data_IF_522091590932
#
_entry.id   IF_522091590932
#
_cell.length_a   1.000
_cell.length_b   1.000
_cell.length_c   1.000
_cell.angle_alpha   90.00
_cell.angle_beta   90.00
_cell.angle_gamma   90.00
#
_symmetry.space_group_name_H-M   'P 1'
#
loop_
_entity.id
_entity.type
_entity.pdbx_description
1 polymer ?
#
# COMPACT_ATOMS: atom_id res chain seq x y z
N UNK A 1 -9.77 -35.58 39.94
CA UNK A 1 -10.15 -35.00 38.43
C UNK A 1 -9.52 -33.91 38.14
N UNK A 2 -7.85 -33.38 38.07
CA UNK A 2 -7.93 -32.59 37.94
C UNK A 2 -8.45 -31.31 36.44
N UNK A 3 -8.41 -30.26 36.60
CA UNK A 3 -8.75 -29.68 35.89
C UNK A 3 -7.27 -29.11 34.45
N UNK A 4 -7.22 -29.25 33.43
CA UNK A 4 -5.83 -28.99 33.06
C UNK A 4 -5.82 -27.91 32.46
N UNK A 5 -5.24 -26.68 32.51
CA UNK A 5 -4.64 -25.45 32.72
C UNK A 5 -4.89 -25.32 31.01
N UNK A 6 -6.02 -24.33 30.60
CA UNK A 6 -6.10 -23.62 29.57
C UNK A 6 -4.75 -22.99 29.28
N UNK A 7 -3.74 -23.17 28.99
CA UNK A 7 -2.63 -22.49 28.58
C UNK A 7 -2.77 -22.00 27.39
N UNK A 8 -3.01 -20.37 27.18
CA UNK A 8 -3.03 -19.62 26.09
C UNK A 8 -1.86 -20.07 25.33
N UNK A 9 -1.46 -20.60 24.01
CA UNK A 9 -0.31 -20.51 23.61
C UNK A 9 -0.01 -19.33 22.87
N UNK A 10 0.90 -18.42 23.41
CA UNK A 10 1.45 -17.40 22.54
C UNK A 10 2.08 -17.75 21.01
N UNK A 11 1.76 -16.82 20.13
CA UNK A 11 2.68 -17.11 18.70
C UNK A 11 3.95 -17.39 19.10
N UNK A 12 4.58 -17.91 18.28
CA UNK A 12 6.32 -17.68 17.53
C UNK A 12 6.12 -16.75 17.00
N UNK A 13 7.59 -16.02 17.26
CA UNK A 13 7.78 -14.26 16.15
C UNK A 13 9.02 -15.12 15.46
N UNK A 14 8.76 -14.26 14.34
CA UNK A 14 9.97 -14.20 13.53
C UNK A 14 11.09 -13.12 14.38
N UNK A 15 12.11 -13.49 13.50
CA UNK A 15 13.24 -12.40 13.42
C UNK A 15 13.49 -11.70 12.34
N UNK A 16 13.47 -10.30 12.59
CA UNK A 16 13.81 -9.31 11.05
C UNK A 16 15.06 -9.81 10.69
N UNK A 17 15.28 -9.79 9.25
CA UNK A 17 16.16 -9.88 8.66
C UNK A 17 16.26 -10.37 7.24
N UNK A 18 17.96 -10.30 6.09
CA UNK A 18 17.45 -10.58 5.17
C UNK A 18 16.82 -11.77 4.45
N UNK A 19 16.25 -12.14 3.02
CA UNK A 19 15.97 -13.41 2.75
C UNK A 19 17.35 -14.44 2.81
N UNK A 20 17.08 -15.56 3.63
CA UNK A 20 18.03 -16.49 4.07
C UNK A 20 18.32 -17.40 2.73
N UNK A 21 19.56 -17.74 2.52
CA UNK A 21 19.53 -18.74 1.38
C UNK A 21 19.39 -20.55 2.02
N UNK A 22 19.25 -20.91 0.86
CA UNK A 22 19.51 -22.73 1.09
C UNK A 22 18.37 -23.50 1.42
N UNK A 23 18.24 -25.24 0.92
CA UNK A 23 17.03 -25.60 0.95
C UNK A 23 16.07 -26.03 1.87
N UNK A 24 17.04 -25.26 3.13
CA UNK A 24 16.46 -26.08 4.44
C UNK A 24 15.38 -24.49 4.98
N UNK A 25 14.87 -23.67 3.95
CA UNK A 25 14.10 -22.85 4.04
C UNK A 25 12.56 -22.81 3.34
N UNK A 26 11.30 -22.98 4.19
CA UNK A 26 10.42 -22.33 3.14
C UNK A 26 9.94 -21.61 3.28
N UNK A 27 9.49 -20.88 2.26
CA UNK A 27 8.80 -19.33 2.19
C UNK A 27 7.35 -19.64 2.10
N UNK A 28 6.72 -18.05 2.91
CA UNK A 28 5.80 -17.58 2.58
C UNK A 28 5.35 -16.30 2.56
N UNK A 29 4.43 -15.58 1.30
CA UNK A 29 4.17 -14.01 1.66
C UNK A 29 3.64 -13.78 3.20
N UNK A 30 4.23 -12.63 3.23
CA UNK A 30 3.46 -12.25 4.55
C UNK A 30 1.97 -11.20 4.40
N UNK A 31 1.42 -11.65 5.10
CA UNK A 31 -0.16 -11.33 5.29
C UNK A 31 -0.35 -10.24 6.17
N UNK A 32 -0.35 -9.16 6.05
CA UNK A 32 -0.75 -7.66 6.82
C UNK A 32 -2.14 -7.94 7.13
N UNK A 33 -2.15 -8.17 8.48
CA UNK A 33 -3.15 -8.66 9.14
C UNK A 33 -3.01 -9.12 10.89
N UNK A 34 -4.16 -9.23 11.28
CA UNK A 34 -3.93 -8.96 12.81
C UNK A 34 -3.58 -10.57 13.43
N UNK A 35 -2.47 -10.94 14.10
CA UNK A 35 -2.78 -12.22 14.96
C UNK A 35 -3.69 -12.87 15.65
N UNK A 36 -4.38 -14.08 14.91
CA UNK A 36 -5.76 -14.71 15.89
C UNK A 36 -5.14 -15.67 16.00
N UNK A 37 -5.50 -16.64 17.28
CA UNK A 37 -5.13 -18.14 16.96
C UNK A 37 -7.01 -18.81 17.04
N UNK A 38 -7.09 -19.39 15.82
CA UNK A 38 -8.24 -20.00 16.08
C UNK A 38 -8.25 -21.50 17.13
N UNK A 39 -8.89 -21.68 18.19
CA UNK A 39 -9.24 -22.71 19.18
C UNK A 39 -10.72 -23.11 18.76
N UNK A 40 -10.55 -24.67 18.71
CA UNK A 40 -11.60 -25.59 19.24
C UNK A 40 -11.65 -26.00 20.87
N UNK A 41 -12.46 -25.72 21.51
CA UNK A 41 -12.93 -26.86 22.64
C UNK A 41 -14.35 -26.98 22.80
N UNK A 42 -14.77 -28.18 23.24
CA UNK A 42 -16.27 -28.41 23.66
C UNK A 42 -17.27 -28.21 22.63
N UNK A 43 -16.39 -28.03 20.97
CA UNK A 43 -18.02 -27.64 19.82
C UNK A 43 -17.93 -26.73 19.63
N UNK A 44 -17.26 -25.72 20.43
CA UNK A 44 -17.14 -24.02 20.62
C UNK A 44 -15.73 -23.69 19.53
N UNK A 45 -15.62 -22.64 18.82
CA UNK A 45 -14.71 -21.79 17.93
C UNK A 45 -14.87 -20.66 18.79
N UNK A 46 -13.21 -20.31 19.17
CA UNK A 46 -12.96 -19.34 19.77
C UNK A 46 -11.65 -18.54 18.62
N UNK A 47 -11.61 -17.41 18.66
CA UNK A 47 -10.63 -16.80 18.04
C UNK A 47 -10.01 -15.97 18.64
N UNK A 48 -8.39 -15.89 19.13
CA UNK A 48 -8.05 -15.30 20.38
C UNK A 48 -7.19 -14.65 19.64
N UNK A 49 -7.32 -12.79 19.43
CA UNK A 49 -6.35 -12.11 19.04
C UNK A 49 -4.69 -11.75 19.80
N UNK A 50 -3.69 -11.52 19.23
CA UNK A 50 -2.54 -11.19 19.86
C UNK A 50 -2.39 -10.59 21.16
N UNK A 51 -3.96 -10.05 21.39
CA UNK A 51 -3.96 -9.39 22.61
C UNK A 51 -4.68 -10.88 24.10
N UNK A 52 -4.57 -11.88 23.57
CA UNK A 52 -5.69 -12.51 24.19
C UNK A 52 -6.69 -12.50 24.58
N UNK A 53 -7.73 -11.50 23.70
CA UNK A 53 -9.20 -11.58 23.71
C UNK A 53 -9.55 -12.01 22.47
N UNK A 54 -11.13 -12.96 23.51
CA UNK A 54 -11.74 -13.97 21.92
C UNK A 54 -12.65 -12.99 21.18
N UNK A 55 -12.30 -12.48 20.02
CA UNK A 55 -12.56 -11.83 18.60
C UNK A 55 -13.85 -12.26 18.16
N UNK A 56 -13.85 -14.29 18.17
CA UNK A 56 -14.72 -14.67 16.94
C UNK A 56 -16.53 -14.25 17.12
N UNK A 57 -16.93 -13.48 17.57
CA UNK A 57 -18.07 -12.51 17.26
C UNK A 57 -18.15 -11.71 16.46
N UNK A 58 -17.05 -10.98 16.48
CA UNK A 58 -16.74 -9.84 15.22
C UNK A 58 -16.45 -10.73 13.64
N UNK A 59 -16.66 -12.17 14.05
CA UNK A 59 -16.22 -12.35 12.33
C UNK A 59 -16.93 -13.64 12.40
N UNK A 60 -18.16 -13.83 12.30
CA UNK A 60 -19.40 -14.53 12.24
C UNK A 60 -19.23 -15.59 10.82
N UNK A 61 -18.91 -15.07 9.70
CA UNK A 61 -18.28 -15.81 8.64
C UNK A 61 -17.18 -16.84 9.12
N UNK A 62 -16.46 -17.19 9.94
CA UNK A 62 -15.32 -18.14 10.59
C UNK A 62 -16.11 -19.25 11.08
N UNK A 63 -17.65 -19.20 11.53
CA UNK A 63 -18.18 -20.28 12.19
C UNK A 63 -18.31 -21.40 11.31
N UNK A 64 -18.21 -21.61 9.90
CA UNK A 64 -17.93 -22.30 9.10
C UNK A 64 -16.50 -23.58 9.53
N UNK A 65 -16.14 -23.29 10.34
CA UNK A 65 -14.96 -24.15 11.32
C UNK A 65 -15.92 -25.07 12.38
N UNK A 66 -16.78 -24.80 12.59
CA UNK A 66 -17.26 -25.08 13.33
C UNK A 66 -17.89 -26.59 13.64
N UNK A 67 -17.93 -27.18 14.72
CA UNK A 67 -18.47 -29.16 14.13
C UNK A 67 -16.86 -29.93 13.61
N UNK A 68 -16.08 -29.49 13.00
CA UNK A 68 -14.75 -29.86 12.29
C UNK A 68 -13.84 -30.42 13.86
N UNK A 69 -12.78 -31.35 13.74
CA UNK A 69 -11.89 -32.31 14.94
C UNK A 69 -11.91 -30.77 15.64
N UNK A 70 -11.11 -31.51 16.53
CA UNK A 70 -10.37 -30.11 18.16
C UNK A 70 -9.01 -30.24 17.28
N UNK A 71 -9.48 -28.64 17.47
CA UNK A 71 -7.60 -27.92 16.79
C UNK A 71 -7.39 -26.68 17.02
N UNK A 72 -5.80 -26.18 17.14
CA UNK A 72 -5.96 -25.01 17.69
C UNK A 72 -4.50 -24.30 16.43
N UNK A 73 -4.85 -23.61 15.46
CA UNK A 73 -4.75 -23.00 14.55
C UNK A 73 -3.98 -21.57 14.81
N UNK A 74 -2.50 -21.57 13.88
CA UNK A 74 -1.90 -20.20 14.03
C UNK A 74 -2.39 -19.66 12.53
N UNK A 75 -2.67 -18.15 12.84
CA UNK A 75 -3.07 -17.64 11.30
C UNK A 75 -3.22 -16.07 11.47
N UNK A 76 -3.94 -15.57 10.59
CA UNK A 76 -4.29 -14.01 10.35
C UNK A 76 -5.36 -13.78 10.26
N UNK A 77 -6.28 -13.23 10.31
CA UNK A 77 -7.27 -12.20 10.00
C UNK A 77 -6.33 -11.53 8.57
N UNK A 78 -7.48 -11.52 7.70
CA UNK A 78 -7.16 -10.44 6.29
C UNK A 78 -7.91 -10.14 5.93
N UNK A 79 -8.01 -8.76 5.49
CA UNK A 79 -9.53 -8.14 4.57
C UNK A 79 -8.50 -7.64 3.54
N UNK A 80 -9.04 -7.82 2.96
CA UNK A 80 -8.35 -7.23 1.44
C UNK A 80 -8.84 -6.64 0.35
N UNK A 81 -8.42 -5.50 -0.54
CA UNK A 81 -8.80 -4.37 -1.00
C UNK A 81 -8.75 -5.01 -2.57
N UNK A 82 -9.49 -4.40 -3.54
CA UNK A 82 -10.29 -4.54 -4.96
C UNK A 82 -9.09 -4.99 -5.55
N UNK A 83 -7.68 -5.13 -5.38
CA UNK A 83 -6.81 -5.86 -6.19
C UNK A 83 -6.75 -7.03 -5.52
N UNK A 84 -7.42 -7.73 -4.22
CA UNK A 84 -6.52 -8.82 -3.74
C UNK A 84 -5.34 -8.94 -2.63
N UNK A 85 -4.94 -7.37 -2.33
CA UNK A 85 -3.98 -7.16 -1.43
C UNK A 85 -4.26 -7.14 -0.07
N UNK A 86 -3.54 -7.72 1.19
CA UNK A 86 -3.36 -7.16 2.40
C UNK A 86 -4.04 -6.08 2.67
N UNK A 87 -5.06 -5.11 3.51
CA UNK A 87 -5.44 -4.05 3.62
C UNK A 87 -5.84 -3.75 5.09
N UNK A 88 -4.69 -3.34 5.81
CA UNK A 88 -4.81 -3.28 7.42
C UNK A 88 -5.84 -2.19 7.43
N UNK A 89 -5.77 -1.04 6.67
CA UNK A 89 -6.80 0.11 6.67
C UNK A 89 -8.58 -0.31 6.56
N UNK A 90 -8.92 -1.20 5.70
CA UNK A 90 -10.07 -2.29 5.63
C UNK A 90 -10.18 -2.94 6.60
N UNK A 91 -9.64 -4.01 7.19
CA UNK A 91 -9.41 -4.44 8.34
C UNK A 91 -10.07 -3.86 9.37
N UNK A 92 -9.51 -2.72 9.87
CA UNK A 92 -9.43 -1.74 10.51
C UNK A 92 -11.20 -1.15 11.04
N UNK A 93 -11.88 -1.20 9.89
CA UNK A 93 -13.52 -1.16 9.91
C UNK A 93 -14.21 -2.24 10.21
N UNK A 94 -13.22 -3.24 10.65
CA UNK A 94 -14.03 -4.42 11.45
C UNK A 94 -13.64 -4.49 12.93
N UNK A 95 -12.39 -3.95 13.11
CA UNK A 95 -12.00 -4.16 13.97
C UNK A 95 -12.44 -3.32 15.38
N UNK A 96 -12.89 -4.12 16.66
CA UNK A 96 -13.70 -3.59 17.73
C UNK A 96 -15.29 -3.58 17.52
N UNK A 97 -15.37 -4.27 16.12
CA UNK A 97 -17.08 -4.60 15.74
C UNK A 97 -17.17 -5.66 16.50
N UNK A 98 -18.10 -5.95 17.31
CA UNK A 98 -18.11 -7.03 18.37
C UNK A 98 -19.60 -7.97 17.39
N UNK A 99 -20.32 -7.37 16.52
CA UNK A 99 -21.50 -7.75 16.29
C UNK A 99 -21.41 -6.77 14.91
N UNK A 100 -20.78 -7.41 13.34
CA UNK A 100 -20.95 -6.42 12.20
C UNK A 100 -21.91 -6.50 11.94
N UNK A 101 -22.91 -5.60 11.32
CA UNK A 101 -24.36 -5.37 9.99
C UNK A 101 -23.72 -6.53 8.99
N UNK A 102 -24.76 -6.66 8.45
CA UNK A 102 -25.02 -7.43 6.68
C UNK A 102 -24.01 -6.49 6.00
N UNK A 103 -24.64 -5.29 6.05
CA UNK A 103 -24.20 -4.06 5.22
C UNK A 103 -22.70 -4.06 5.56
N UNK A 104 -22.19 -4.08 6.36
CA UNK A 104 -20.71 -4.30 6.84
C UNK A 104 -19.93 -5.33 6.69
N UNK A 105 -20.49 -6.63 6.41
CA UNK A 105 -19.99 -7.58 6.00
C UNK A 105 -19.94 -8.14 4.80
N UNK A 106 -20.55 -6.84 3.92
CA UNK A 106 -20.85 -7.24 2.29
C UNK A 106 -19.70 -6.43 2.15
N UNK A 107 -19.40 -5.05 2.72
CA UNK A 107 -18.78 -4.48 2.13
C UNK A 107 -16.89 -4.45 2.83
N UNK A 108 -16.91 -5.48 3.72
CA UNK A 108 -15.57 -5.70 4.52
C UNK A 108 -15.21 -7.08 4.52
N UNK A 109 -15.25 -8.05 2.91
CA UNK A 109 -15.04 -9.08 3.84
C UNK A 109 -13.56 -9.25 4.30
N UNK A 110 -13.45 -10.99 5.08
CA UNK A 110 -12.54 -11.11 6.08
C UNK A 110 -12.17 -12.36 6.18
N UNK A 111 -10.91 -12.60 5.81
CA UNK A 111 -10.92 -14.31 5.84
C UNK A 111 -9.61 -14.64 6.83
N UNK A 112 -9.46 -15.81 7.55
CA UNK A 112 -8.39 -15.97 8.22
C UNK A 112 -7.57 -16.98 7.34
N UNK A 113 -6.52 -16.45 7.52
CA UNK A 113 -4.94 -17.02 6.59
C UNK A 113 -4.73 -18.16 7.48
N UNK A 114 -4.28 -19.43 7.42
CA UNK A 114 -4.44 -19.87 8.53
C UNK A 114 -2.93 -20.78 7.89
N UNK A 115 -1.70 -20.59 8.50
CA UNK A 115 -0.62 -21.32 7.81
C UNK A 115 0.65 -22.03 9.22
N UNK A 116 -0.24 -22.31 10.71
CA UNK A 116 0.34 -23.24 11.13
C UNK A 116 -0.79 -24.04 12.05
N UNK A 117 -0.51 -25.66 12.37
CA UNK A 117 -1.11 -25.90 13.68
C UNK A 117 -0.80 -26.69 14.91
N UNK A 118 -1.26 -26.12 15.81
CA UNK A 118 -0.69 -26.63 16.93
C UNK A 118 -0.80 -27.40 17.55
N UNK A 119 -2.04 -28.02 17.49
CA UNK A 119 -2.69 -29.00 17.91
C UNK A 119 -4.00 -29.24 17.11
N UNK A 120 -4.16 -31.02 16.96
CA UNK A 120 -5.20 -32.00 16.72
C UNK A 120 -5.58 -32.66 17.59
N UNK A 121 -6.84 -32.75 17.94
CA UNK A 121 -7.76 -33.44 18.89
C UNK A 121 -6.74 -32.97 20.16
N UNK A 122 -6.25 -34.55 20.91
CA UNK A 122 -5.46 -34.64 21.92
C UNK A 122 -4.22 -34.46 22.10
N UNK A 123 -3.52 -34.44 20.46
CA UNK A 123 -1.99 -34.19 20.36
C UNK A 123 -1.56 -33.09 20.30
N UNK A 124 -0.60 -32.62 20.48
CA UNK A 124 0.38 -31.47 20.59
C UNK A 124 0.98 -32.01 18.95
N UNK A 125 1.03 -30.71 18.34
CA UNK A 125 2.19 -30.77 17.33
C UNK A 125 2.98 -30.29 17.03
N UNK A 126 3.33 -29.38 18.41
CA UNK A 126 4.40 -28.47 18.68
C UNK A 126 6.17 -28.80 18.26
N UNK A 127 6.47 -30.37 18.43
CA UNK A 127 7.42 -31.20 18.46
C UNK A 127 7.88 -31.55 17.10
N UNK A 128 6.49 -31.89 15.85
CA UNK A 128 7.01 -31.67 14.44
C UNK A 128 7.47 -30.98 13.75
N UNK A 129 7.87 -31.27 13.02
CA UNK A 129 8.99 -30.01 12.24
C UNK A 129 7.58 -29.03 11.38
N UNK A 130 8.13 -28.08 10.73
CA UNK A 130 7.45 -26.96 10.03
C UNK A 130 6.85 -27.56 8.48
N UNK A 131 7.68 -28.29 8.19
CA UNK A 131 6.82 -29.22 7.24
C UNK A 131 6.12 -30.22 7.43
N UNK A 132 6.26 -30.95 8.69
CA UNK A 132 5.25 -32.07 8.98
C UNK A 132 3.85 -31.15 9.62
N UNK A 133 4.00 -30.38 9.98
CA UNK A 133 2.77 -29.50 10.59
C UNK A 133 2.46 -29.05 8.76
N UNK A 134 2.85 -28.35 8.10
CA UNK A 134 2.40 -27.48 6.71
C UNK A 134 1.69 -29.43 5.93
N UNK A 135 2.32 -30.41 5.93
CA UNK A 135 1.45 -31.25 5.64
C UNK A 135 0.14 -31.44 5.87
N UNK A 136 0.47 -31.72 7.41
CA UNK A 136 -0.42 -32.02 8.48
C UNK A 136 -2.15 -31.10 7.97
N UNK A 137 -1.57 -30.14 8.19
CA UNK A 137 -2.64 -28.90 7.86
C UNK A 137 -3.28 -28.95 6.48
N UNK A 138 -2.45 -28.99 5.57
CA UNK A 138 -3.08 -29.75 4.33
C UNK A 138 -4.04 -30.67 3.99
N UNK A 139 -4.41 -31.73 4.76
CA UNK A 139 -4.40 -33.05 5.03
C UNK A 139 -5.94 -32.70 5.14
N UNK A 140 -5.89 -31.74 6.30
CA UNK A 140 -7.40 -31.41 7.07
C UNK A 140 -8.89 -30.63 5.91
N UNK A 141 -8.43 -30.06 5.25
CA UNK A 141 -9.29 -29.84 3.95
C UNK A 141 -10.07 -28.32 4.65
N UNK A 142 -9.48 -27.88 5.33
CA UNK A 142 -9.82 -26.80 5.51
C UNK A 142 -10.16 -25.53 4.60
N UNK A 143 -9.73 -25.62 3.80
CA UNK A 143 -9.88 -24.52 3.09
C UNK A 143 -11.01 -24.66 1.98
N UNK A 144 -11.21 -23.06 1.89
CA UNK A 144 -12.77 -23.07 1.46
C UNK A 144 -13.65 -21.49 2.17
N UNK A 145 -14.40 -21.22 1.52
CA UNK A 145 -14.82 -19.73 1.73
C UNK A 145 -13.73 -18.78 2.36
N UNK A 146 -14.73 -18.57 3.97
CA UNK A 146 -13.51 -17.29 4.66
C UNK A 146 -12.42 -17.98 5.30
N UNK A 147 -11.76 -19.54 5.21
CA UNK A 147 -10.55 -19.88 5.37
C UNK A 147 -9.70 -19.99 4.03
N UNK A 148 -8.92 -19.59 4.53
CA UNK A 148 -7.31 -19.62 3.46
C UNK A 148 -5.97 -20.16 4.15
N UNK A 149 -5.86 -21.30 3.42
CA UNK A 149 -4.16 -21.91 3.46
C UNK A 149 -3.21 -21.06 2.42
N UNK A 150 -2.68 -20.28 2.90
CA UNK A 150 -1.57 -19.72 1.64
C UNK A 150 -0.74 -20.48 1.33
N UNK A 151 0.27 -20.74 0.32
CA UNK A 151 1.01 -21.56 -0.26
C UNK A 151 2.20 -20.66 0.22
N UNK A 152 3.45 -22.20 0.49
CA UNK A 152 4.41 -21.94 1.07
C UNK A 152 5.41 -23.08 -0.01
N UNK A 153 6.86 -22.07 -0.15
CA UNK A 153 7.56 -22.66 -1.11
C UNK A 153 8.89 -23.34 -0.76
N UNK A 154 9.24 -24.57 -1.30
CA UNK A 154 10.17 -24.95 -0.60
C UNK A 154 11.72 -25.07 -1.84
N UNK A 155 11.01 -25.29 -3.30
CA UNK A 155 11.53 -25.17 -4.01
C UNK A 155 12.21 -24.34 -5.18
N UNK A 156 11.98 -22.76 -4.32
CA UNK A 156 12.17 -21.64 -5.26
C UNK A 156 13.08 -20.64 -4.35
N UNK A 157 13.86 -20.13 -5.16
CA UNK A 157 14.97 -18.94 -4.55
C UNK A 157 13.87 -17.99 -3.53
N UNK A 158 14.50 -17.85 -2.31
CA UNK A 158 13.64 -16.76 -1.97
C UNK A 158 13.85 -15.26 -1.84
N UNK A 159 14.55 -15.03 -2.66
CA UNK A 159 14.43 -14.03 -3.37
C UNK A 159 13.90 -13.74 -4.51
N UNK A 160 13.74 -14.72 -5.41
CA UNK A 160 12.55 -14.84 -6.45
C UNK A 160 10.79 -14.35 -5.35
N UNK A 161 10.90 -15.02 -4.58
CA UNK A 161 9.68 -15.13 -3.66
C UNK A 161 9.14 -13.41 -3.32
N UNK A 162 10.26 -13.34 -2.82
CA UNK A 162 10.50 -11.76 -2.15
C UNK A 162 9.83 -10.81 -3.20
N UNK A 163 10.54 -10.68 -4.64
CA UNK A 163 10.27 -10.17 -5.87
C UNK A 163 8.86 -10.28 -6.25
N UNK A 164 8.47 -11.40 -6.25
CA UNK A 164 7.10 -11.91 -6.85
C UNK A 164 6.43 -11.01 -5.52
N UNK A 165 6.45 -11.37 -4.00
CA UNK A 165 5.73 -10.40 -3.19
C UNK A 165 5.79 -8.79 -3.96
N UNK A 166 6.85 -8.11 -4.17
CA UNK A 166 6.99 -6.73 -4.46
C UNK A 166 5.87 -6.36 -5.99
N UNK A 167 6.10 -7.61 -6.84
CA UNK A 167 4.91 -7.75 -8.00
C UNK A 167 3.99 -7.34 -7.81
N UNK A 168 3.41 -8.24 -6.95
CA UNK A 168 1.80 -8.25 -6.40
C UNK A 168 1.74 -7.49 -5.20
N UNK A 169 2.51 -6.65 -4.94
CA UNK A 169 2.08 -5.76 -3.64
C UNK A 169 1.74 -6.25 -2.48
N UNK A 170 2.67 -7.24 -2.12
CA UNK A 170 2.56 -7.98 -0.97
C UNK A 170 3.60 -7.25 0.15
N UNK A 171 3.64 -7.23 1.15
CA UNK A 171 4.62 -6.48 2.16
C UNK A 171 6.15 -7.38 2.30
N UNK A 172 6.37 -8.40 2.26
CA UNK A 172 7.13 -9.45 2.02
C UNK A 172 7.36 -10.92 2.28
N UNK A 173 8.37 -10.98 2.78
CA UNK A 173 8.13 -12.96 3.20
C UNK A 173 8.66 -13.49 4.10
N UNK A 174 8.10 -14.12 5.20
CA UNK A 174 8.49 -15.19 6.25
C UNK A 174 9.01 -16.34 5.51
N UNK A 175 10.30 -16.46 5.64
CA UNK A 175 11.31 -17.66 5.54
C UNK A 175 11.20 -18.52 7.05
N UNK A 176 11.15 -19.96 6.93
CA UNK A 176 10.61 -20.63 8.06
C UNK A 176 11.22 -21.81 7.72
N UNK A 177 12.56 -22.15 9.01
CA UNK A 177 13.20 -23.26 8.45
C UNK A 177 12.64 -24.72 8.30
N UNK A 178 12.51 -25.33 7.21
CA UNK A 178 11.33 -26.83 7.35
C UNK A 178 11.94 -27.74 8.47
N UNK A 179 12.64 -28.06 9.02
CA UNK A 179 13.50 -29.31 10.07
C UNK A 179 12.47 -28.01 11.47
N UNK A 180 12.47 -27.27 11.71
CA UNK A 180 12.27 -26.46 13.10
C UNK A 180 10.67 -26.44 13.73
N UNK A 181 10.46 -27.14 14.89
CA UNK A 181 9.97 -26.96 15.70
C UNK A 181 9.07 -25.67 16.57
N UNK A 182 7.82 -25.83 16.91
CA UNK A 182 7.51 -24.29 16.89
C UNK A 182 7.71 -24.30 18.20
N UNK A 183 8.32 -22.85 18.58
CA UNK A 183 8.13 -22.49 19.87
C UNK A 183 7.43 -21.50 20.61
N UNK A 184 6.51 -21.73 21.03
CA UNK A 184 5.11 -20.81 21.50
C UNK A 184 6.13 -19.65 22.23
N UNK A 185 5.58 -18.83 21.80
CA UNK A 185 6.12 -17.27 22.37
C UNK A 185 7.38 -16.83 22.23
N UNK A 186 8.38 -17.18 21.74
CA UNK A 186 9.69 -17.11 21.29
C UNK A 186 9.87 -16.15 19.68
N UNK A 187 10.52 -14.87 19.89
CA UNK A 187 11.43 -14.91 18.69
C UNK A 187 12.19 -15.71 18.47
N UNK A 188 12.54 -16.37 17.27
CA UNK A 188 13.30 -17.24 17.13
C UNK A 188 14.49 -16.71 15.22
N UNK A 189 15.39 -17.51 15.14
CA UNK A 189 16.20 -17.18 13.98
C UNK A 189 15.40 -18.27 12.97
N UNK A 190 14.71 -19.05 13.37
CA UNK A 190 14.30 -20.32 12.55
C UNK A 190 12.98 -19.69 11.51
N UNK A 191 12.48 -18.97 12.32
CA UNK A 191 11.66 -17.65 11.55
C UNK A 191 12.56 -16.59 10.73
N UNK A 192 12.68 -16.23 9.95
CA UNK A 192 13.46 -14.95 9.50
C UNK A 192 11.70 -14.25 8.56
N UNK A 193 11.74 -12.35 9.15
CA UNK A 193 10.84 -11.66 8.21
C UNK A 193 11.46 -10.70 7.34
N UNK A 194 11.72 -10.92 5.91
CA UNK A 194 12.17 -9.91 5.42
C UNK A 194 11.06 -9.02 4.46
N UNK A 195 10.97 -7.84 5.42
CA UNK A 195 10.02 -7.11 5.00
C UNK A 195 10.27 -5.86 3.73
N UNK A 196 9.37 -6.06 2.31
CA UNK A 196 9.68 -5.09 1.89
C UNK A 196 9.58 -3.92 1.86
N UNK A 197 10.83 -2.67 1.41
CA UNK A 197 11.43 -1.17 1.36
C UNK A 197 11.49 -0.32 0.48
N UNK A 198 11.00 0.15 0.20
CA UNK A 198 10.82 1.09 -1.07
C UNK A 198 11.93 2.42 0.11
N UNK A 199 12.51 3.52 -1.26
CA UNK A 199 13.39 4.55 -0.80
C UNK A 199 12.74 5.78 -1.52
N UNK A 200 12.97 6.99 -0.42
CA UNK A 200 12.23 8.44 -0.97
C UNK A 200 13.27 9.42 -0.45
N UNK A 201 13.80 10.32 -1.61
CA UNK A 201 14.44 11.34 -1.50
C UNK A 201 13.45 12.25 -0.42
N UNK A 202 13.48 13.29 0.70
CA UNK A 202 12.71 13.92 1.42
C UNK A 202 13.46 15.31 1.98
N UNK A 203 12.89 16.35 2.19
CA UNK A 203 13.48 17.14 2.38
C UNK A 203 13.13 17.53 4.23
N UNK A 204 13.93 17.94 4.90
CA UNK A 204 13.80 17.98 6.64
C UNK A 204 13.35 19.75 6.76
N UNK A 205 12.19 19.52 7.07
CA UNK A 205 11.35 20.64 7.53
C UNK A 205 11.45 20.98 9.44
N UNK A 206 11.84 20.02 10.22
CA UNK A 206 11.87 19.83 11.68
C UNK A 206 12.64 18.78 12.15
N UNK A 207 12.16 18.92 13.31
CA UNK A 207 12.82 17.64 14.53
C UNK A 207 11.83 17.85 15.92
N UNK A 208 11.43 16.63 16.12
CA UNK A 208 11.08 16.46 17.93
C UNK A 208 12.41 16.30 18.81
N UNK A 209 11.85 16.90 20.08
CA UNK A 209 12.89 17.39 20.65
C UNK A 209 12.84 15.57 21.15
N UNK A 210 14.16 14.95 21.94
CA UNK A 210 14.42 13.47 22.59
C UNK A 210 15.82 13.45 22.79
N UNK A 211 16.31 11.86 23.52
CA UNK A 211 17.10 11.82 24.12
C UNK A 211 18.44 12.10 23.33
N UNK A 212 19.40 12.46 23.72
CA UNK A 212 20.65 12.86 22.52
C UNK A 212 20.92 13.86 21.88
N UNK A 213 19.59 15.29 21.74
CA UNK A 213 19.16 16.34 21.09
C UNK A 213 18.14 16.10 20.53
N UNK A 214 17.85 15.64 18.95
CA UNK A 214 16.37 15.22 18.72
C UNK A 214 15.87 13.98 19.14
N UNK A 215 14.78 13.07 18.79
CA UNK A 215 14.08 12.22 18.96
C UNK A 215 13.81 11.91 17.67
N UNK A 216 13.48 12.49 16.99
CA UNK A 216 13.05 12.15 15.14
C UNK A 216 12.60 13.72 14.49
N UNK A 217 12.92 13.09 12.87
CA UNK A 217 12.89 14.17 11.98
C UNK A 217 11.89 14.17 11.43
N UNK A 218 10.90 15.60 11.22
CA UNK A 218 9.50 15.89 10.50
C UNK A 218 9.80 16.16 9.08
N UNK A 219 9.78 15.41 8.03
CA UNK A 219 10.25 15.11 6.62
C UNK A 219 9.11 15.69 6.26
N UNK A 220 9.26 16.44 4.50
CA UNK A 220 8.24 16.51 3.64
C UNK A 220 8.81 16.01 1.92
N UNK A 221 7.70 16.75 1.12
CA UNK A 221 8.26 16.65 -0.18
C UNK A 221 7.52 17.90 -0.60
N UNK A 222 9.12 18.63 -1.60
CA UNK A 222 8.45 20.31 -2.06
C UNK A 222 7.65 20.12 -2.76
N UNK A 223 7.15 21.28 -2.50
CA UNK A 223 5.81 21.77 -3.37
C UNK A 223 5.60 23.45 -3.77
N UNK A 224 4.91 23.91 -4.75
CA UNK A 224 5.09 25.12 -5.10
C UNK A 224 4.66 26.40 -3.64
N UNK A 225 4.16 25.80 -2.79
CA UNK A 225 3.68 26.26 -1.47
C UNK A 225 4.85 26.32 -0.33
N UNK A 226 5.86 25.00 -0.51
CA UNK A 226 6.33 24.59 0.80
C UNK A 226 6.15 23.29 0.58
N UNK A 227 6.83 22.57 2.24
CA UNK A 227 7.01 21.30 1.86
C UNK A 227 5.44 20.38 2.30
N UNK A 228 4.95 19.77 1.68
CA UNK A 228 4.01 18.42 2.33
C UNK A 228 4.43 17.81 3.21
N UNK A 229 3.88 17.54 4.50
CA UNK A 229 4.51 16.45 5.48
C UNK A 229 4.39 15.34 5.04
N UNK A 230 5.22 15.01 5.04
CA UNK A 230 5.50 12.98 4.62
C UNK A 230 5.81 12.18 5.63
N UNK A 231 5.75 12.81 6.89
CA UNK A 231 5.78 11.68 8.34
C UNK A 231 6.82 12.45 9.71
N UNK A 232 6.91 11.74 9.86
CA UNK A 232 7.89 11.22 11.49
C UNK A 232 8.75 10.38 11.38
N UNK A 233 10.42 10.81 11.17
CA UNK A 233 11.10 9.82 11.11
C UNK A 233 12.01 9.24 12.43
N UNK A 234 11.68 8.55 13.06
CA UNK A 234 12.35 7.88 14.24
C UNK A 234 13.40 7.14 14.24
N UNK A 235 14.10 6.16 13.60
CA UNK A 235 14.78 5.50 13.39
C UNK A 235 15.94 5.68 12.41
N UNK A 236 16.65 4.58 12.29
CA UNK A 236 17.60 4.07 11.13
C UNK A 236 19.15 5.51 11.08
N UNK A 237 19.12 6.04 12.55
CA UNK A 237 20.26 6.96 12.18
C UNK A 237 21.59 6.36 13.62
N UNK A 238 22.66 5.69 12.86
CA UNK A 238 23.89 5.73 13.27
C UNK A 238 24.60 6.58 14.19
N UNK A 239 25.00 6.57 14.94
CA UNK A 239 25.55 7.29 15.82
C UNK A 239 26.37 8.55 15.21
N UNK A 240 27.53 8.10 14.30
CA UNK A 240 28.39 9.10 13.35
C UNK A 240 27.14 10.14 12.44
N UNK A 241 25.80 9.62 11.92
CA UNK A 241 25.05 10.73 10.99
C UNK A 241 24.20 11.09 12.40
N UNK A 242 23.98 10.86 13.18
CA UNK A 242 23.50 11.63 14.28
C UNK A 242 23.99 12.88 15.06
N UNK A 243 25.30 12.68 14.62
CA UNK A 243 26.30 13.74 14.82
C UNK A 243 26.04 14.80 13.98
N UNK A 244 26.32 14.17 12.50
CA UNK A 244 26.11 14.97 11.43
C UNK A 244 25.01 15.89 11.22
N UNK A 245 23.83 15.22 11.52
CA UNK A 245 22.48 15.90 11.67
C UNK A 245 22.35 16.96 12.46
N UNK A 246 22.62 16.83 13.89
CA UNK A 246 22.63 17.68 14.74
C UNK A 246 23.34 19.10 14.43
N UNK A 247 24.71 18.95 14.05
CA UNK A 247 25.03 20.20 13.51
C UNK A 247 24.63 20.77 12.66
N UNK A 248 24.23 19.99 11.06
CA UNK A 248 23.80 20.14 10.25
C UNK A 248 21.96 21.40 10.58
N UNK A 249 21.67 20.78 11.34
CA UNK A 249 19.94 21.00 12.19
C UNK A 249 20.10 22.41 12.58
N UNK A 250 21.57 22.65 13.53
CA UNK A 250 21.66 24.16 14.04
C UNK A 250 22.06 25.30 13.17
N UNK A 251 22.81 24.94 11.89
CA UNK A 251 22.70 25.92 10.93
C UNK A 251 21.87 26.45 10.29
N UNK A 252 20.26 25.96 10.33
CA UNK A 252 19.45 25.79 9.59
C UNK A 252 18.34 26.41 9.99
N UNK A 253 17.95 26.61 11.70
CA UNK A 253 16.82 26.83 12.21
C UNK A 253 16.22 27.86 12.04
N UNK A 254 14.68 27.93 11.98
CA UNK A 254 13.99 28.69 11.82
C UNK A 254 12.81 29.05 12.67
N UNK A 255 12.14 30.16 12.50
CA UNK A 255 10.50 30.22 14.20
C UNK A 255 9.75 29.50 13.49
N UNK A 256 9.32 29.62 12.14
CA UNK A 256 8.14 29.12 11.20
C UNK A 256 8.08 27.92 11.12
N UNK A 257 7.11 27.36 10.69
CA UNK A 257 6.79 25.94 10.26
C UNK A 257 7.03 26.18 8.36
N UNK A 258 7.63 25.22 8.14
CA UNK A 258 8.29 25.06 6.65
C UNK A 258 6.77 24.20 5.79
N UNK A 259 6.00 23.97 6.57
CA UNK A 259 4.76 22.90 6.28
C UNK A 259 3.66 23.51 5.55
N UNK A 260 3.22 23.17 4.77
CA UNK A 260 1.80 23.48 3.97
C UNK A 260 0.51 23.35 5.19
N UNK A 261 0.89 21.85 5.45
CA UNK A 261 -0.23 20.63 6.03
C UNK A 261 0.82 21.04 7.47
N UNK A 262 -0.32 20.78 8.23
CA UNK A 262 -0.15 20.26 9.94
C UNK A 262 0.71 19.20 10.31
N UNK A 263 2.07 19.45 10.62
CA UNK A 263 3.26 19.12 10.97
C UNK A 263 2.79 18.80 12.64
N UNK A 264 3.20 17.63 13.12
CA UNK A 264 3.17 17.45 14.83
C UNK A 264 4.30 18.21 15.21
N UNK A 265 3.69 18.46 16.80
CA UNK A 265 4.19 19.47 17.99
C UNK A 265 4.52 18.53 18.99
N UNK A 266 5.72 19.16 20.12
CA UNK A 266 6.80 20.18 19.88
C UNK A 266 7.95 19.78 18.89
N UNK A 267 8.08 20.71 17.36
CA UNK A 267 9.14 20.61 17.07
C UNK A 267 9.80 21.99 17.16
N UNK A 268 11.63 22.01 16.61
CA UNK A 268 12.02 23.08 16.33
C UNK A 268 12.59 22.71 14.99
N UNK A 269 11.98 24.21 13.92
CA UNK A 269 11.81 24.37 12.77
C UNK A 269 13.31 24.29 12.20
N UNK A 270 13.30 24.50 10.35
CA UNK A 270 14.49 24.17 10.04
C UNK A 270 13.82 24.48 8.74
N UNK A 271 14.58 25.45 8.49
CA UNK A 271 14.57 25.83 6.82
C UNK A 271 14.96 24.50 6.02
N UNK A 272 14.18 24.53 4.56
CA UNK A 272 14.15 23.25 4.02
C UNK A 272 15.10 23.23 2.61
N UNK A 273 16.37 22.83 3.54
CA UNK A 273 17.51 22.88 3.11
C UNK A 273 18.53 21.70 3.01
N UNK A 274 18.17 21.00 3.90
CA UNK A 274 18.43 19.42 4.35
C UNK A 274 17.70 18.40 3.39
N UNK A 275 18.38 17.72 2.29
CA UNK A 275 17.81 16.84 1.68
C UNK A 275 18.43 15.33 2.19
N UNK A 276 17.91 14.47 2.19
CA UNK A 276 18.64 13.07 2.66
C UNK A 276 17.11 12.19 1.83
N UNK A 277 17.53 11.23 2.79
CA UNK A 277 17.02 9.55 1.96
C UNK A 277 16.42 8.84 3.14
N UNK A 278 15.45 8.47 3.13
CA UNK A 278 14.34 7.42 4.03
C UNK A 278 14.05 6.07 3.33
N UNK A 279 14.45 5.16 4.01
CA UNK A 279 13.37 3.75 3.71
C UNK A 279 12.04 3.56 4.48
N UNK A 280 11.23 2.96 3.49
CA UNK A 280 9.85 3.44 4.14
C UNK A 280 8.75 1.57 3.98
N UNK A 281 7.63 1.62 3.88
CA UNK A 281 6.76 0.48 3.92
C UNK A 281 6.28 0.88 2.55
N UNK A 282 5.55 1.77 2.72
CA UNK A 282 4.45 2.05 2.12
C UNK A 282 3.89 3.23 1.78
N UNK A 283 3.31 4.03 0.91
CA UNK A 283 2.51 5.36 1.22
C UNK A 283 1.30 5.31 1.39
N UNK A 284 0.71 5.72 2.65
CA UNK A 284 -0.98 6.10 2.98
C UNK A 284 -1.64 7.12 2.12
N UNK A 285 -2.90 6.54 1.88
CA UNK A 285 -4.08 7.75 1.56
C UNK A 285 -3.77 8.90 1.61
N UNK A 286 -2.90 9.52 2.86
CA UNK A 286 -2.82 10.73 3.28
C UNK A 286 -1.55 11.39 2.98
N UNK A 287 -0.75 10.70 1.99
CA UNK A 287 0.36 10.85 1.60
C UNK A 287 1.70 10.87 2.85
N UNK A 288 1.59 9.76 3.55
CA UNK A 288 2.40 9.83 4.71
C UNK A 288 3.15 8.63 4.76
N UNK A 289 4.70 8.50 4.73
CA UNK A 289 5.46 7.18 4.90
C UNK A 289 5.27 6.82 5.86
N UNK A 290 4.78 4.74 5.89
CA UNK A 290 4.44 4.03 7.08
C UNK A 290 5.87 3.35 7.07
N UNK A 291 6.10 3.68 8.11
CA UNK A 291 7.42 2.84 9.30
C UNK A 291 8.78 3.45 8.65
N UNK A 292 9.01 4.81 8.71
CA UNK A 292 10.01 4.80 7.81
C UNK A 292 11.72 5.49 8.53
N UNK A 293 12.57 5.01 8.15
CA UNK A 293 13.93 5.03 8.41
C UNK A 293 14.72 5.70 7.97
N UNK A 294 15.43 6.56 8.09
CA UNK A 294 16.87 7.60 7.77
C UNK A 294 17.68 6.37 7.27
N UNK A 295 18.33 6.94 6.36
CA UNK A 295 18.95 6.72 5.24
C UNK A 295 20.16 7.31 5.26
N UNK A 296 20.26 8.46 5.19
CA UNK A 296 21.61 9.68 5.49
C UNK A 296 20.85 10.72 4.76
N UNK A 297 22.04 11.28 4.70
CA UNK A 297 21.81 13.18 4.43
C UNK A 297 22.07 12.65 2.61
N UNK A 298 21.83 13.97 1.42
CA UNK A 298 21.94 13.60 0.08
C UNK A 298 22.81 14.77 0.10
N UNK A 299 24.48 15.14 0.08
CA UNK A 299 24.66 16.74 -0.32
C UNK A 299 25.00 16.25 -1.89
N UNK A 300 24.66 17.54 -2.01
CA UNK A 300 25.06 18.06 -3.23
C UNK A 300 23.63 18.29 -4.26
N UNK A 301 22.61 17.80 -4.15
CA UNK A 301 21.09 18.33 -4.53
C UNK A 301 20.48 19.06 -4.02
N UNK A 302 19.86 19.93 -5.24
CA UNK A 302 19.17 21.00 -4.43
C UNK A 302 17.38 20.65 -3.94
N UNK A 303 17.02 20.61 -2.88
CA UNK A 303 15.83 20.60 -2.22
C UNK A 303 14.85 20.63 -3.39
N UNK A 304 14.36 21.41 -4.41
CA UNK A 304 13.30 21.48 -5.49
C UNK A 304 13.48 20.39 -6.38
N UNK A 305 14.73 19.66 -6.46
CA UNK A 305 15.13 18.07 -7.29
C UNK A 305 14.05 17.08 -6.66
N UNK A 306 14.01 17.50 -5.01
CA UNK A 306 13.05 16.34 -4.59
C UNK A 306 11.79 16.29 -5.10
N UNK A 307 11.48 15.48 -5.92
CA UNK A 307 9.94 15.14 -6.14
C UNK A 307 9.72 14.09 -5.35
N UNK A 308 8.06 13.91 -4.85
CA UNK A 308 7.61 12.69 -4.32
C UNK A 308 7.49 12.06 -6.03
N UNK A 309 7.70 10.70 -5.76
CA UNK A 309 7.54 9.70 -6.78
C UNK A 309 5.98 10.23 -7.19
N UNK A 310 6.19 10.53 -8.45
CA UNK A 310 4.82 10.12 -9.42
C UNK A 310 4.43 9.00 -8.83
N UNK A 311 2.95 8.81 -8.03
CA UNK A 311 2.67 7.16 -7.95
C UNK A 311 1.99 6.96 -8.92
N UNK A 312 3.06 6.37 -9.86
CA UNK A 312 2.57 5.81 -11.08
C UNK A 312 1.73 4.86 -10.51
N UNK A 313 0.22 4.87 -10.60
CA UNK A 313 -0.76 3.80 -10.92
C UNK A 313 -0.28 2.91 -11.57
N UNK A 314 0.10 2.70 -12.22
CA UNK A 314 1.07 1.85 -13.65
C UNK A 314 1.30 0.91 -13.16
N UNK A 315 1.41 -0.08 -12.08
CA UNK A 315 1.08 -1.30 -12.28
C UNK A 315 -0.14 -1.97 -11.86
N UNK A 316 -0.95 -1.48 -11.02
CA UNK A 316 -2.30 -1.94 -10.61
C UNK A 316 -3.04 -1.82 -11.78
N UNK A 317 -3.23 -0.60 -12.79
CA UNK A 317 -3.43 -0.53 -13.89
C UNK A 317 -3.59 -1.66 -14.90
N UNK A 318 -2.24 -1.79 -15.05
CA UNK A 318 -1.60 -2.95 -16.01
C UNK A 318 -2.58 -4.45 -15.56
N UNK A 319 -2.58 -4.90 -14.40
CA UNK A 319 -2.84 -6.27 -13.66
C UNK A 319 -4.37 -6.21 -14.33
N UNK A 320 -5.09 -4.90 -14.03
CA UNK A 320 -6.79 -4.99 -14.19
C UNK A 320 -6.87 -4.85 -14.90
N UNK A 321 -6.04 -4.06 -16.25
CA UNK A 321 -6.69 -4.05 -17.63
C UNK A 321 -6.58 -5.09 -17.95
N UNK A 322 -5.44 -6.40 -18.45
CA UNK A 322 -5.44 -7.43 -18.58
C UNK A 322 -6.29 -8.00 -17.71
N UNK A 323 -6.69 -8.45 -16.44
CA UNK A 323 -8.22 -8.98 -16.32
C UNK A 323 -9.25 -8.41 -16.99
N UNK A 324 -9.29 -7.41 -17.26
CA UNK A 324 -10.55 -7.61 -17.80
C UNK A 324 -10.85 -7.21 -19.34
N UNK A 325 -9.56 -7.43 -20.29
CA UNK A 325 -9.33 -7.92 -21.11
C UNK A 325 -9.51 -9.77 -21.53
N UNK A 326 -8.97 -10.37 -20.64
CA UNK A 326 -9.03 -11.50 -20.06
C UNK A 326 -10.67 -12.12 -20.17
N UNK A 327 -11.46 -11.32 -19.44
CA UNK A 327 -13.03 -11.73 -19.14
C UNK A 327 -13.85 -11.62 -20.26
N UNK A 328 -13.54 -10.65 -20.70
CA UNK A 328 -14.05 -10.06 -22.40
C UNK A 328 -13.16 -11.03 -23.45
N UNK A 329 -12.34 -12.00 -23.21
CA UNK A 329 -12.02 -13.16 -24.59
C UNK A 329 -12.85 -14.15 -24.58
N UNK A 330 -13.85 -14.42 -23.42
CA UNK A 330 -15.21 -15.33 -24.12
C UNK A 330 -16.48 -15.01 -24.20
N UNK A 331 -16.61 -13.41 -24.03
CA UNK A 331 -18.05 -12.60 -23.88
C UNK A 331 -18.18 -12.24 -25.07
N UNK A 332 -17.12 -11.37 -25.19
CA UNK A 332 -16.70 -10.09 -26.42
C UNK A 332 -15.37 -10.34 -27.35
N UNK A 333 -15.49 -10.71 -27.21
CA UNK A 333 -14.14 -11.07 -28.31
C UNK A 333 -13.16 -9.59 -29.17
N UNK A 334 -14.70 -9.16 -29.99
CA UNK A 334 -14.21 -7.91 -30.42
C UNK A 334 -13.54 -6.62 -29.36
N UNK A 335 -14.85 -6.73 -28.45
CA UNK A 335 -13.60 -5.57 -27.57
C UNK A 335 -12.59 -6.00 -27.16
N UNK A 336 -12.34 -7.26 -26.29
CA UNK A 336 -11.24 -7.60 -26.04
C UNK A 336 -10.50 -7.35 -27.17
N UNK A 337 -10.37 -7.75 -27.95
CA UNK A 337 -8.77 -7.00 -29.24
C UNK A 337 -8.46 -5.77 -29.36
N UNK A 338 -10.00 -4.80 -29.26
CA UNK A 338 -9.68 -3.16 -29.12
C UNK A 338 -8.82 -3.20 -27.69
N UNK A 339 -9.55 -3.66 -26.36
CA UNK A 339 -8.76 -3.33 -25.38
C UNK A 339 -7.31 -3.99 -25.52
N UNK A 340 -6.88 -4.59 -25.86
CA UNK A 340 -5.49 -5.41 -25.99
C UNK A 340 -5.11 -4.32 -26.64
N UNK A 341 -5.87 -3.67 -28.14
CA UNK A 341 -4.62 -2.59 -28.36
C UNK A 341 -4.38 -1.15 -27.74
N UNK A 342 -5.50 -1.19 -27.21
CA UNK A 342 -6.17 0.55 -26.19
C UNK A 342 -4.58 0.24 -25.39
N UNK A 343 -4.16 -0.96 -24.77
CA UNK A 343 -3.62 -1.03 -23.76
C UNK A 343 -2.17 -1.51 -24.36
N UNK A 344 -1.91 -2.02 -25.74
CA UNK A 344 -0.15 -2.34 -25.52
C UNK A 344 0.17 -0.60 -26.47
N UNK A 345 -0.66 0.26 -26.78
CA UNK A 345 -0.96 1.59 -26.73
C UNK A 345 0.04 2.09 -25.59
N UNK A 346 -1.02 2.20 -24.93
CA UNK A 346 -1.01 3.30 -23.66
C UNK A 346 0.60 2.62 -22.92
N UNK A 347 1.04 1.43 -22.96
CA UNK A 347 2.30 0.91 -22.50
C UNK A 347 3.16 1.63 -23.45
N UNK A 348 3.16 1.64 -24.86
CA UNK A 348 4.15 2.30 -25.30
C UNK A 348 4.29 3.62 -24.95
N UNK A 349 3.30 4.37 -24.83
CA UNK A 349 3.11 5.83 -24.31
C UNK A 349 3.82 6.20 -23.02
N UNK A 350 3.63 5.00 -21.85
CA UNK A 350 4.61 5.34 -20.54
C UNK A 350 5.31 4.96 -20.09
N UNK A 351 6.27 4.13 -21.40
CA UNK A 351 7.59 3.65 -21.00
C UNK A 351 8.08 5.18 -21.62
N UNK A 352 7.82 6.31 -22.76
CA UNK A 352 8.57 7.70 -23.05
C UNK A 352 8.61 8.42 -21.60
N UNK A 353 9.92 8.30 -21.36
CA UNK A 353 10.61 8.87 -19.83
C UNK A 353 9.95 10.09 -19.61
N UNK A 354 9.51 10.38 -18.54
CA UNK A 354 9.01 11.72 -17.78
C UNK A 354 10.00 12.94 -18.50
N UNK A 355 9.74 13.72 -19.35
CA UNK A 355 10.54 14.74 -19.60
C UNK A 355 11.32 14.77 -21.29
N UNK A 356 10.25 13.58 -21.87
CA UNK A 356 10.51 13.65 -23.42
C UNK A 356 9.47 14.61 -24.10
N UNK A 357 9.64 15.22 -25.55
CA UNK A 357 8.68 16.24 -25.56
C UNK A 357 7.46 15.77 -26.10
N UNK A 358 6.20 15.75 -26.07
CA UNK A 358 5.16 15.56 -26.96
C UNK A 358 4.31 16.40 -27.37
N UNK A 359 3.26 16.05 -28.22
CA UNK A 359 2.04 17.32 -28.54
C UNK A 359 0.83 16.99 -27.38
N UNK A 360 0.16 17.44 -27.74
CA UNK A 360 -1.41 17.59 -26.95
C UNK A 360 -2.37 16.31 -27.79
N UNK A 361 -2.03 16.41 -28.84
CA UNK A 361 -2.66 15.18 -29.58
C UNK A 361 -2.19 14.30 -28.87
N UNK A 362 -0.84 13.45 -28.37
CA UNK A 362 -0.42 12.65 -28.32
C UNK A 362 -0.24 12.02 -26.66
N UNK A 363 -0.95 13.14 -25.91
CA UNK A 363 -1.07 13.08 -24.68
C UNK A 363 -3.17 12.87 -24.60
N UNK A 364 -3.38 13.48 -25.06
CA UNK A 364 -5.33 12.87 -25.45
C UNK A 364 -5.47 11.56 -26.14
N UNK A 365 -4.51 11.65 -26.94
CA UNK A 365 -4.75 9.90 -27.52
C UNK A 365 -4.46 9.01 -26.14
N UNK A 366 -3.44 9.06 -25.64
CA UNK A 366 -2.85 8.31 -24.46
C UNK A 366 -4.12 8.21 -23.27
N UNK A 367 -4.32 9.39 -22.90
CA UNK A 367 -5.87 9.70 -22.09
C UNK A 367 -6.74 9.10 -22.37
N UNK A 368 -7.02 9.24 -23.54
CA UNK A 368 -8.41 8.35 -24.27
C UNK A 368 -8.78 7.16 -24.24
N UNK A 369 -7.46 6.49 -24.34
CA UNK A 369 -7.09 4.67 -24.32
C UNK A 369 -7.36 4.55 -23.05
N UNK A 370 -6.53 5.46 -21.87
CA UNK A 370 -6.59 5.09 -20.78
C UNK A 370 -7.56 5.06 -19.99
N UNK A 371 -8.63 6.05 -20.62
CA UNK A 371 -10.32 6.16 -19.89
C UNK A 371 -11.22 5.17 -20.11
N UNK A 372 -11.25 4.42 -21.58
CA UNK A 372 -11.65 3.42 -22.57
C UNK A 372 -11.18 2.21 -21.41
N UNK A 373 -10.29 2.24 -21.16
CA UNK A 373 -9.69 0.97 -20.71
C UNK A 373 -10.21 0.60 -18.83
N UNK A 374 -10.18 2.30 -18.28
CA UNK A 374 -10.56 2.31 -17.05
C UNK A 374 -12.59 1.94 -16.91
N UNK A 375 -12.59 2.68 -18.08
CA UNK A 375 -14.75 2.58 -18.58
C UNK A 375 -14.86 1.18 -18.42
N UNK A 376 -13.91 0.33 -19.33
CA UNK A 376 -14.22 -1.44 -19.54
C UNK A 376 -14.41 -2.10 -18.19
N UNK A 377 -13.29 -1.26 -17.04
CA UNK A 377 -13.30 -2.05 -15.95
C UNK A 377 -14.69 -1.57 -14.82
N UNK A 378 -15.24 -0.47 -15.01
CA UNK A 378 -15.61 0.19 -13.79
C UNK A 378 -17.48 0.19 -14.55
N UNK A 379 -17.57 -0.07 -15.74
CA UNK A 379 -18.97 0.12 -16.36
C UNK A 379 -19.43 2.00 -16.12
N UNK A 380 -20.17 1.85 -16.33
CA UNK A 380 -21.11 3.44 -15.62
C UNK A 380 -20.33 4.24 -14.99
N UNK A 381 -19.57 3.60 -13.62
CA UNK A 381 -19.07 4.30 -12.83
C UNK A 381 -18.21 4.82 -13.22
N UNK A 382 -17.40 5.40 -13.93
CA UNK A 382 -16.30 6.04 -14.50
C UNK A 382 -17.07 6.68 -15.85
N UNK A 383 -17.49 8.17 -15.55
CA UNK A 383 -17.69 8.37 -17.45
C UNK A 383 -16.44 9.58 -17.64
N UNK A 384 -16.37 9.87 -18.91
CA UNK A 384 -15.16 10.42 -19.61
C UNK A 384 -16.03 11.23 -20.38
N UNK A 385 -15.60 12.74 -19.98
CA UNK A 385 -15.69 14.02 -21.16
C UNK A 385 -14.41 14.77 -21.60
N UNK A 386 -14.18 14.43 -22.62
CA UNK A 386 -12.74 15.24 -23.40
C UNK A 386 -13.19 16.26 -24.42
N UNK A 387 -12.88 17.42 -24.09
CA UNK A 387 -13.14 18.10 -25.38
C UNK A 387 -12.18 19.38 -25.61
N UNK A 388 -11.15 18.88 -26.58
CA UNK A 388 -10.07 19.77 -26.78
C UNK A 388 -10.25 20.44 -28.13
N UNK A 389 -10.35 22.17 -27.91
CA UNK A 389 -10.03 22.29 -29.36
C UNK A 389 -9.35 22.35 -30.44
N UNK A 390 -9.28 21.91 -31.61
CA UNK A 390 -8.82 21.02 -32.49
C UNK A 390 -7.49 22.49 -32.46
N UNK A 391 -7.16 23.38 -32.60
CA UNK A 391 -6.40 24.46 -32.37
C UNK A 391 -5.42 24.65 -31.54
N UNK A 392 -5.15 24.01 -30.56
CA UNK A 392 -4.29 23.55 -29.28
C UNK A 392 -3.68 22.33 -29.48
N UNK A 393 -4.15 21.14 -30.33
CA UNK A 393 -3.92 19.65 -30.45
C UNK A 393 -2.08 20.07 -30.76
N UNK A 394 -1.64 20.76 -31.87
CA UNK A 394 -0.26 20.94 -32.01
C UNK A 394 0.70 21.40 -30.76
N UNK A 395 0.20 21.62 -29.67
CA UNK A 395 0.66 22.52 -28.74
C UNK A 395 2.04 21.49 -28.07
N UNK A 396 3.23 21.59 -27.69
CA UNK A 396 4.27 20.81 -27.38
C UNK A 396 4.29 20.92 -25.67
N UNK A 397 3.89 19.82 -25.43
CA UNK A 397 4.47 19.88 -23.78
C UNK A 397 5.01 18.18 -22.96
N UNK A 398 5.73 18.44 -21.83
CA UNK A 398 6.28 17.55 -21.28
C UNK A 398 4.99 15.91 -21.42
N UNK A 399 6.34 15.15 -21.89
CA UNK A 399 5.48 13.78 -21.48
C UNK A 399 4.63 13.69 -20.46
N UNK A 400 3.56 12.87 -20.17
CA UNK A 400 2.22 12.26 -18.74
C UNK A 400 2.01 13.92 -18.13
N UNK A 401 2.22 14.89 -18.81
CA UNK A 401 1.70 16.15 -18.16
C UNK A 401 0.11 16.13 -18.03
N UNK A 402 -0.62 15.45 -18.99
CA UNK A 402 -2.11 15.34 -19.09
C UNK A 402 -2.38 14.12 -17.91
N UNK A 403 -1.95 12.63 -18.52
CA UNK A 403 -1.92 11.53 -18.16
C UNK A 403 -2.36 12.01 -16.40
N UNK A 404 -0.99 12.13 -15.85
CA UNK A 404 -1.09 12.03 -14.64
C UNK A 404 -2.08 12.99 -13.58
N UNK A 405 -2.61 14.05 -13.94
CA UNK A 405 -3.58 14.49 -13.74
C UNK A 405 -5.08 13.85 -13.64
N UNK A 406 -4.90 13.33 -15.05
CA UNK A 406 -6.38 12.06 -15.49
C UNK A 406 -6.56 11.01 -14.29
N UNK A 407 -5.32 10.57 -14.10
CA UNK A 407 -4.97 9.68 -13.37
C UNK A 407 -5.26 9.60 -12.02
N UNK A 408 -4.85 11.23 -11.39
CA UNK A 408 -4.98 11.44 -9.97
C UNK A 408 -7.29 11.60 -9.93
N UNK A 409 -7.19 12.08 -11.19
CA UNK A 409 -8.98 12.52 -11.02
C UNK A 409 -9.43 10.65 -10.68
N UNK A 410 -9.39 10.10 -11.32
CA UNK A 410 -9.63 8.09 -11.81
C UNK A 410 -9.99 7.85 -10.32
N UNK A 411 -8.75 7.58 -10.03
CA UNK A 411 -8.50 7.10 -8.47
C UNK A 411 -9.17 8.11 -7.62
N UNK A 412 -9.39 9.33 -7.38
CA UNK A 412 -10.44 10.07 -6.47
C UNK A 412 -11.92 9.80 -6.79
N UNK A 413 -12.23 9.27 -7.93
CA UNK A 413 -13.53 8.24 -8.08
C UNK A 413 -13.75 7.11 -7.62
N UNK A 414 -12.59 6.19 -7.99
CA UNK A 414 -12.40 5.04 -7.92
C UNK A 414 -13.07 4.19 -6.59
N UNK A 415 -13.12 5.05 -5.45
CA UNK A 415 -13.69 4.64 -4.31
C UNK A 415 -15.00 5.07 -3.75
N UNK A 416 -15.60 6.40 -4.96
CA UNK A 416 -16.79 6.94 -4.40
C UNK A 416 -17.85 6.09 -4.67
N UNK A 417 -19.00 5.48 -3.77
CA UNK A 417 -19.86 4.84 -3.80
C UNK A 417 -21.00 5.17 -5.14
N UNK A 418 -21.30 6.54 -5.69
CA UNK A 418 -21.80 6.72 -6.63
C UNK A 418 -21.18 6.84 -8.35
N UNK A 419 -19.45 6.42 -8.19
CA UNK A 419 -18.59 6.39 -9.06
C UNK A 419 -18.63 8.74 -9.50
N UNK A 420 -18.41 8.37 -10.72
CA UNK A 420 -18.30 10.08 -11.22
C UNK A 420 -17.46 10.22 -12.47
N UNK A 421 -17.90 11.62 -12.95
CA UNK A 421 -17.22 11.90 -14.13
C UNK A 421 -15.72 12.45 -14.28
N UNK A 422 -15.03 11.66 -15.08
CA UNK A 422 -13.73 12.96 -15.16
C UNK A 422 -13.95 14.12 -16.91
N UNK A 423 -13.58 15.15 -16.73
CA UNK A 423 -13.81 16.08 -17.69
C UNK A 423 -12.05 16.21 -18.16
N UNK A 424 -11.86 16.46 -19.28
CA UNK A 424 -10.89 17.15 -19.45
C UNK A 424 -11.16 18.24 -20.53
N UNK A 425 -10.76 19.23 -20.45
CA UNK A 425 -10.65 20.66 -21.32
C UNK A 425 -9.28 20.93 -21.90
N UNK A 426 -9.15 21.22 -23.08
CA UNK A 426 -8.45 22.08 -23.33
C UNK A 426 -8.43 23.17 -24.78
N UNK A 427 -8.24 23.91 -24.10
CA UNK A 427 -8.35 25.91 -25.47
C UNK A 427 -7.30 26.75 -25.64
N UNK A 428 -7.39 27.63 -25.96
CA UNK A 428 -6.80 28.22 -26.38
C UNK A 428 -7.29 29.92 -25.65
N UNK A 429 -6.36 30.23 -24.41
CA UNK A 429 -7.42 31.04 -23.77
C UNK A 429 -6.03 32.86 -24.10
N UNK A 430 -6.02 33.34 -25.34
CA UNK A 430 -5.02 34.46 -25.48
C UNK A 430 -4.03 34.01 -26.15
N UNK A 431 -2.90 34.24 -25.45
CA UNK A 431 -1.75 33.57 -26.15
C UNK A 431 -1.00 32.17 -25.43
N UNK A 432 -2.23 31.43 -25.00
CA UNK A 432 -1.57 30.24 -24.04
C UNK A 432 -2.75 29.10 -24.55
N UNK A 433 -2.30 28.05 -24.02
CA UNK A 433 -2.97 27.07 -24.20
C UNK A 433 -3.07 26.58 -22.51
N UNK A 434 -4.76 26.68 -22.40
CA UNK A 434 -5.37 26.29 -20.71
C UNK A 434 -5.48 24.81 -21.13
N UNK A 435 -5.12 23.85 -20.64
CA UNK A 435 -5.66 22.49 -20.13
C UNK A 435 -6.25 22.04 -18.54
N UNK A 436 -7.31 21.59 -18.18
CA UNK A 436 -7.89 21.78 -17.16
C UNK A 436 -8.70 19.89 -17.36
N UNK A 437 -8.56 19.38 -15.97
CA UNK A 437 -8.77 17.72 -15.74
C UNK A 437 -9.28 18.23 -14.25
N UNK A 438 -10.83 18.25 -14.38
CA UNK A 438 -11.90 18.30 -13.58
C UNK A 438 -12.50 16.64 -13.13
N UNK A 439 -12.43 16.12 -12.09
CA UNK A 439 -13.19 15.43 -11.61
C UNK A 439 -14.98 15.62 -10.29
N UNK A 440 -16.08 15.15 -10.86
CA UNK A 440 -17.27 15.41 -9.88
C UNK A 440 -17.09 14.68 -9.01
N UNK A 441 -16.02 13.72 -8.78
CA UNK A 441 -16.06 12.78 -7.00
C UNK A 441 -16.13 13.08 -5.94
N UNK A 442 -16.51 12.79 -4.72
CA UNK A 442 -16.32 13.08 -3.30
C UNK A 442 -15.80 14.23 -3.28
N UNK A 443 -14.46 14.49 -3.67
CA UNK A 443 -13.23 15.68 -3.47
C UNK A 443 -12.61 15.26 -1.96
N UNK A 444 -11.46 15.78 -2.21
CA UNK A 444 -10.88 16.66 -1.09
C UNK A 444 -10.95 17.40 -0.18
N UNK A 445 -11.59 17.51 0.95
CA UNK A 445 -11.73 18.69 1.93
C UNK A 445 -11.06 19.70 1.22
N UNK A 446 -11.61 20.78 1.68
CA UNK A 446 -11.54 22.42 0.56
C UNK A 446 -10.24 23.06 0.92
N UNK A 447 -9.23 22.49 1.40
CA UNK A 447 -7.65 22.76 0.99
C UNK A 447 -7.06 22.51 -0.04
N UNK A 448 -7.95 21.79 -1.08
CA UNK A 448 -7.14 21.18 -2.43
C UNK A 448 -7.41 21.73 -3.79
N UNK A 449 -7.29 23.14 -3.61
CA UNK A 449 -7.27 23.77 -5.14
C UNK A 449 -6.17 23.82 -5.60
N UNK A 450 -5.86 22.95 -6.66
CA UNK A 450 -4.59 22.80 -7.33
C UNK A 450 -4.58 24.28 -8.61
N UNK A 451 -4.23 25.51 -8.32
CA UNK A 451 -3.78 26.11 -9.33
C UNK A 451 -2.58 25.72 -10.30
N UNK A 452 -1.92 25.06 -10.52
CA UNK A 452 -1.42 24.94 -11.71
C UNK A 452 -0.68 26.50 -12.96
N UNK A 453 -0.17 27.46 -12.31
CA UNK A 453 -0.05 28.07 -13.17
C UNK A 453 1.61 28.00 -13.32
N UNK A 454 1.94 27.50 -14.72
CA UNK A 454 2.97 28.29 -15.52
C UNK A 454 3.07 28.60 -16.69
N UNK A 455 2.79 29.53 -17.78
CA UNK A 455 3.81 30.84 -17.42
C UNK A 455 2.38 32.12 -17.59
N UNK A 456 2.39 33.28 -16.91
CA UNK A 456 2.21 34.91 -17.11
C UNK A 456 1.05 34.81 -18.06
N UNK A 457 0.03 35.21 -17.66
CA UNK A 457 -0.02 36.60 -17.57
C UNK A 457 -1.58 37.13 -16.64
N UNK A 458 -1.34 38.03 -16.14
CA UNK A 458 -2.66 37.99 -14.57
C UNK A 458 -3.65 38.49 -15.29
N UNK A 459 -4.58 38.25 -14.14
CA UNK A 459 -5.74 39.11 -13.99
C UNK A 459 -7.24 38.44 -12.54
N UNK A 460 -6.77 39.65 -11.44
CA UNK A 460 -7.77 39.57 -10.83
C UNK A 460 -9.20 40.02 -11.19
N UNK A 461 -10.19 39.34 -10.55
CA UNK A 461 -11.65 39.88 -10.38
C UNK A 461 -12.23 39.31 -9.20
N UNK A 462 -13.30 39.93 -8.25
CA UNK A 462 -14.29 39.40 -7.33
C UNK A 462 -15.19 39.77 -8.66
N UNK A 463 -16.58 39.49 -7.70
CA UNK A 463 -17.92 39.89 -7.79
C UNK A 463 -18.98 38.65 -8.87
N UNK A 464 -19.84 38.43 -8.00
CA UNK A 464 -20.89 38.73 -7.88
C UNK A 464 -21.20 37.42 -6.47
#
# INVERSE_FOLDING_TARGET
MASVSTDVLRPMLASAGPVPAGPQWAFEFTWDGNPGHGRRGAGRVRLISGEDRDVISGYPELDVIRGRRGMLLDGKLVALDACGRPSLARLYRRMNVARPSEGLLRRVSVAFYVFDILRLDDRSTLQLTYRQRRTLLGDLGLAGGPVVLPPYFTEIDGQAVLDTAAEYGLHGVIAKRADSTYQPGRRSRSWVETALRHTQEVVVGGWTPGAGGFGSLLVGVPTERGLRYAGRVGTGFRRAARRALLKALAGVEQRTSPFVDEAPGPAGWVAPRLLGEVSYRQWTAEGRLGNPAWRGLRPGKHPAAVKAPVVLPGQHFLYNAVSAIAALVRTDPARAREMLIDFAHFLRSSQRGAGAGTTLADEVDTVERYLRLQQARFGERIQARIRVAPDVLPVALPSLAVQVLVENAVNGIEDAALGGTVTVLACAEGGDCVISVEDDGPGTSPARQWTSSTAGCGGRSATA
#
